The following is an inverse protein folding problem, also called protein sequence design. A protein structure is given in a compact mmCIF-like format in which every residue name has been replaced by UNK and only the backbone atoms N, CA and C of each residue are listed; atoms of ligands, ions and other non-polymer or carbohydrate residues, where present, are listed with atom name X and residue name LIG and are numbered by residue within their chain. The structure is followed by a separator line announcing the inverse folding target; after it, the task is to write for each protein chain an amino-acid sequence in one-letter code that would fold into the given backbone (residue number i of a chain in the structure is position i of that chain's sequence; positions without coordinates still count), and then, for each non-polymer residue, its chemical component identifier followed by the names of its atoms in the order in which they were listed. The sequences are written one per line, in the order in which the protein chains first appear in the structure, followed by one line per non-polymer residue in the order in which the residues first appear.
data_IF_785642344747
#
_entry.id   IF_785642344747
#
_cell.length_a   1.000
_cell.length_b   1.000
_cell.length_c   1.000
_cell.angle_alpha   90.00
_cell.angle_beta   90.00
_cell.angle_gamma   90.00
#
_symmetry.space_group_name_H-M   'P 1'
#
loop_
_entity.id
_entity.type
_entity.pdbx_description
1 polymer ?
#
# COMPACT_ATOMS: atom_id res chain seq x y z
N UNK A 1 -14.16 -21.55 -19.92
CA UNK A 1 -15.20 -21.47 -18.71
C UNK A 1 -13.87 -20.27 -18.04
N UNK A 2 -14.53 -19.35 -17.29
CA UNK A 2 -13.52 -18.05 -17.17
C UNK A 2 -13.02 -18.73 -15.71
N UNK A 3 -11.96 -18.41 -15.77
CA UNK A 3 -11.00 -18.80 -14.49
C UNK A 3 -10.99 -18.54 -13.16
N UNK A 4 -10.81 -19.20 -12.24
CA UNK A 4 -11.35 -18.37 -10.71
C UNK A 4 -10.79 -17.17 -10.22
N UNK A 5 -9.94 -17.28 -11.21
CA UNK A 5 -9.04 -15.34 -10.93
C UNK A 5 -9.53 -14.29 -11.35
N UNK A 6 -10.92 -14.75 -12.94
CA UNK A 6 -11.74 -14.09 -13.86
C UNK A 6 -12.98 -13.97 -12.64
N UNK A 7 -13.61 -14.74 -12.27
CA UNK A 7 -15.17 -15.30 -10.90
C UNK A 7 -14.37 -14.24 -10.08
N UNK A 8 -13.26 -13.74 -9.65
CA UNK A 8 -12.72 -12.90 -8.12
C UNK A 8 -12.83 -11.28 -9.07
N UNK A 9 -11.93 -11.35 -9.34
CA UNK A 9 -12.22 -10.19 -10.63
C UNK A 9 -13.32 -9.84 -11.02
N UNK A 10 -14.43 -10.47 -11.57
CA UNK A 10 -15.84 -10.05 -11.70
C UNK A 10 -16.33 -9.55 -10.51
N UNK A 11 -16.29 -10.29 -9.71
CA UNK A 11 -16.88 -10.09 -8.24
C UNK A 11 -16.53 -8.40 -7.61
N UNK A 12 -15.07 -8.78 -7.62
CA UNK A 12 -14.57 -7.19 -6.85
C UNK A 12 -14.61 -6.22 -7.67
N UNK A 13 -14.68 -5.99 -9.32
CA UNK A 13 -15.50 -5.49 -10.07
C UNK A 13 -17.08 -4.42 -10.09
N UNK A 14 -17.63 -5.62 -9.87
CA UNK A 14 -19.33 -5.68 -9.31
C UNK A 14 -19.17 -4.32 -8.30
N UNK A 15 -18.55 -5.25 -6.72
CA UNK A 15 -18.67 -4.85 -6.12
C UNK A 15 -17.66 -3.25 -5.68
N UNK A 16 -16.97 -2.59 -6.05
CA UNK A 16 -16.15 -2.10 -5.74
C UNK A 16 -15.81 -0.82 -7.36
N UNK A 17 -16.34 -0.88 -8.34
CA UNK A 17 -16.30 -0.58 -9.43
C UNK A 17 -17.42 0.45 -9.79
N UNK A 18 -18.22 0.26 -8.80
CA UNK A 18 -20.44 0.74 -9.14
C UNK A 18 -19.53 2.71 -8.66
N UNK A 19 -20.43 3.36 -9.02
CA UNK A 19 -19.95 4.76 -8.57
C UNK A 19 -19.88 5.09 -7.15
N UNK A 20 -20.89 4.36 -6.57
CA UNK A 20 -21.65 4.06 -5.25
C UNK A 20 -20.43 3.77 -3.90
N UNK A 21 -19.76 3.23 -4.35
CA UNK A 21 -18.54 2.12 -3.79
C UNK A 21 -17.60 3.29 -3.80
N UNK A 22 -17.43 3.86 -5.05
CA UNK A 22 -16.04 4.38 -5.70
C UNK A 22 -15.97 6.16 -4.84
N UNK A 23 -17.32 6.55 -4.85
CA UNK A 23 -17.34 7.67 -3.62
C UNK A 23 -16.99 7.78 -2.64
N UNK A 24 -17.63 6.30 -1.90
CA UNK A 24 -17.37 5.68 -0.50
C UNK A 24 -15.91 5.60 -0.43
N UNK A 25 -15.16 5.34 -0.98
CA UNK A 25 -13.49 4.50 -1.14
C UNK A 25 -12.95 6.17 -1.21
N UNK A 26 -13.25 6.40 -2.41
CA UNK A 26 -12.92 8.31 -2.28
C UNK A 26 -12.79 8.66 -1.10
N UNK A 27 -13.96 9.23 -0.11
CA UNK A 27 -13.95 9.12 1.30
C UNK A 27 -13.58 8.83 2.09
N UNK A 28 -13.34 7.88 2.32
CA UNK A 28 -12.50 7.02 3.58
C UNK A 28 -10.63 7.37 2.99
N UNK A 29 -10.60 6.91 2.26
CA UNK A 29 -9.38 6.52 1.87
C UNK A 29 -8.61 8.34 1.35
N UNK A 30 -9.29 9.53 1.34
CA UNK A 30 -8.76 10.69 1.11
C UNK A 30 -7.24 10.68 2.48
N UNK A 31 -6.93 11.26 2.10
CA UNK A 31 -5.57 11.67 3.06
C UNK A 31 -5.98 13.06 3.44
N UNK A 32 -5.94 13.07 5.10
CA UNK A 32 -5.93 14.89 5.77
C UNK A 32 -4.38 14.61 6.89
N UNK A 33 -3.63 15.65 6.75
CA UNK A 33 -1.98 15.58 7.63
C UNK A 33 -1.82 14.06 7.57
N UNK A 34 -1.39 13.34 6.67
CA UNK A 34 -0.73 11.99 6.38
C UNK A 34 -1.58 11.17 6.94
N UNK A 35 -3.12 11.13 7.23
CA UNK A 35 -3.72 9.90 7.93
C UNK A 35 -5.04 9.94 6.91
N UNK A 36 -5.45 8.52 6.83
CA UNK A 36 -6.59 8.33 5.88
C UNK A 36 -7.74 8.00 6.85
N UNK A 37 -9.16 8.15 6.95
CA UNK A 37 -10.31 7.72 7.80
C UNK A 37 -9.94 6.01 7.59
N UNK A 38 -9.67 5.83 6.39
CA UNK A 38 -9.29 4.13 6.00
C UNK A 38 -8.48 3.75 7.08
N UNK A 39 -7.38 3.99 7.19
CA UNK A 39 -6.47 3.55 8.13
C UNK A 39 -7.12 3.27 9.37
N UNK A 40 -7.77 4.07 10.34
CA UNK A 40 -8.01 4.59 11.04
C UNK A 40 -9.32 3.86 11.67
N UNK A 41 -10.09 3.61 10.78
CA UNK A 41 -10.66 2.22 10.44
C UNK A 41 -10.27 0.85 10.69
N UNK A 42 -8.97 0.84 10.04
CA UNK A 42 -7.94 -0.79 9.80
C UNK A 42 -7.91 -0.88 11.07
N UNK A 43 -7.56 0.32 12.26
CA UNK A 43 -6.80 0.00 13.18
C UNK A 43 -7.65 -0.59 14.21
N UNK A 44 -8.91 0.70 14.03
CA UNK A 44 -10.15 0.35 14.88
C UNK A 44 -10.37 -1.44 14.97
N UNK A 45 -10.59 -2.26 13.81
CA UNK A 45 -10.77 -3.45 13.26
C UNK A 45 -10.01 -4.28 14.08
N UNK A 46 -8.60 -3.98 14.07
CA UNK A 46 -8.03 -4.83 14.97
C UNK A 46 -8.08 -4.68 16.49
N UNK A 47 -8.86 -3.83 16.96
CA UNK A 47 -8.53 -3.15 18.56
C UNK A 47 -7.56 -1.94 18.68
N UNK A 48 -6.76 -1.58 17.67
CA UNK A 48 -5.63 -0.80 18.00
C UNK A 48 -6.13 1.03 17.80
N UNK A 49 -7.36 1.01 18.12
CA UNK A 49 -7.79 2.73 18.12
C UNK A 49 -9.48 2.77 18.98
N UNK A 50 -9.23 3.49 19.99
CA UNK A 50 -10.37 4.18 20.36
C UNK A 50 -10.72 5.86 20.42
N UNK A 51 -11.72 6.31 20.49
CA UNK A 51 -12.68 7.45 21.08
C UNK A 51 -12.43 7.93 19.31
N UNK A 52 -13.42 8.00 18.46
CA UNK A 52 -13.46 7.90 17.14
C UNK A 52 -14.53 9.13 17.09
N UNK A 53 -14.08 10.21 16.00
CA UNK A 53 -15.22 11.42 15.91
C UNK A 53 -16.04 10.73 15.23
N UNK A 54 -17.03 11.48 15.38
CA UNK A 54 -18.78 10.47 14.57
C UNK A 54 -18.43 10.03 12.90
N UNK A 55 -17.37 11.11 12.02
CA UNK A 55 -17.05 10.77 11.09
C UNK A 55 -16.27 9.47 10.67
N UNK A 56 -15.00 8.86 11.67
CA UNK A 56 -14.65 7.78 11.87
C UNK A 56 -15.17 6.45 12.14
N UNK A 57 -16.41 6.55 12.98
CA UNK A 57 -17.23 6.14 13.52
C UNK A 57 -18.18 5.32 12.01
N UNK A 58 -18.65 6.64 11.39
CA UNK A 58 -19.15 6.06 9.96
C UNK A 58 -17.90 5.29 8.77
N UNK A 59 -16.90 5.71 8.72
CA UNK A 59 -15.79 5.15 7.91
C UNK A 59 -15.77 3.95 8.83
N UNK A 60 -15.36 3.39 9.52
CA UNK A 60 -15.35 2.12 10.04
C UNK A 60 -16.60 1.53 10.08
N UNK A 61 -17.69 1.52 10.15
CA UNK A 61 -18.65 1.01 9.82
C UNK A 61 -18.92 0.45 8.17
N UNK A 62 -18.23 1.18 7.64
CA UNK A 62 -18.29 1.18 5.72
C UNK A 62 -17.35 0.11 5.20
N UNK A 63 -16.33 0.60 5.93
CA UNK A 63 -14.99 -0.47 6.19
C UNK A 63 -15.08 -1.67 6.52
N UNK A 64 -15.31 -2.24 7.88
CA UNK A 64 -16.36 -3.14 8.33
C UNK A 64 -16.95 -4.14 7.95
N UNK A 65 -18.00 -3.48 7.34
CA UNK A 65 -19.10 -3.88 5.80
C UNK A 65 -17.93 -4.47 5.24
N UNK A 66 -17.34 -3.63 4.27
CA UNK A 66 -16.25 -4.36 2.91
C UNK A 66 -15.33 -5.10 3.16
N UNK A 67 -14.84 -5.30 4.47
CA UNK A 67 -13.91 -6.11 4.77
C UNK A 67 -14.48 -7.25 4.95
N UNK A 68 -15.94 -7.84 5.62
CA UNK A 68 -16.24 -8.92 6.45
C UNK A 68 -17.06 -9.92 4.63
N UNK A 69 -17.26 -8.48 4.22
CA UNK A 69 -18.00 -8.95 2.58
C UNK A 69 -16.75 -9.39 1.86
N UNK A 70 -15.67 -8.90 1.78
CA UNK A 70 -14.58 -9.30 0.92
C UNK A 70 -14.50 -10.99 1.55
N UNK A 71 -13.88 -10.83 2.80
CA UNK A 71 -13.74 -11.96 3.81
C UNK A 71 -14.49 -13.24 3.41
N UNK A 72 -15.82 -13.26 3.32
CA UNK A 72 -16.83 -13.65 3.00
C UNK A 72 -16.53 -14.87 1.40
N UNK A 73 -16.37 -13.51 0.38
CA UNK A 73 -16.38 -14.34 -0.93
C UNK A 73 -15.00 -14.38 -0.89
N UNK A 74 -14.08 -14.37 -0.36
CA UNK A 74 -12.73 -15.41 -0.22
C UNK A 74 -12.78 -16.76 0.42
N UNK A 75 -13.88 -16.57 0.87
CA UNK A 75 -13.86 -17.88 1.95
C UNK A 75 -12.61 -17.69 3.31
N UNK A 76 -12.54 -16.57 3.91
CA UNK A 76 -11.26 -15.90 4.69
C UNK A 76 -12.59 -16.14 6.18
N UNK A 77 -12.53 -16.09 7.17
CA UNK A 77 -12.31 -15.71 8.34
C UNK A 77 -12.09 -14.47 8.73
N UNK A 78 -12.95 -13.90 10.04
CA UNK A 78 -12.88 -12.72 10.42
C UNK A 78 -11.59 -12.35 10.74
N UNK A 79 -11.38 -13.65 11.89
CA UNK A 79 -10.10 -13.77 13.18
C UNK A 79 -8.78 -13.75 11.59
N UNK A 80 -8.84 -14.38 10.83
CA UNK A 80 -7.91 -15.05 9.49
C UNK A 80 -7.72 -13.03 9.16
N UNK A 81 -8.51 -12.49 8.78
CA UNK A 81 -8.57 -10.55 8.11
C UNK A 81 -7.84 -9.82 9.32
N UNK A 82 -8.35 -10.30 10.74
CA UNK A 82 -7.56 -9.16 11.39
C UNK A 82 -5.95 -9.82 11.88
N UNK A 83 -5.92 -10.99 11.97
CA UNK A 83 -4.44 -11.69 11.95
C UNK A 83 -3.74 -10.94 10.89
N UNK A 84 -4.22 -10.82 9.81
CA UNK A 84 -3.01 -10.00 8.53
C UNK A 84 -3.19 -8.87 8.61
N UNK A 85 -4.40 -8.24 9.22
CA UNK A 85 -3.89 -6.79 9.32
C UNK A 85 -3.55 -6.58 10.39
N UNK A 86 -2.84 -6.64 11.08
CA UNK A 86 -1.69 -6.87 12.14
C UNK A 86 -0.81 -6.01 11.70
N UNK A 87 -0.31 -6.67 10.74
CA UNK A 87 0.87 -6.78 9.84
C UNK A 87 0.96 -5.41 9.63
N UNK A 88 1.54 -4.08 9.29
CA UNK A 88 2.09 -3.33 9.07
C UNK A 88 1.68 -2.49 7.74
N UNK A 89 2.65 -3.94 6.76
CA UNK A 89 2.41 -4.24 5.43
C UNK A 89 1.35 -4.04 4.44
N UNK A 90 0.39 -5.12 5.53
CA UNK A 90 -1.11 -5.57 4.76
C UNK A 90 -2.00 -4.24 4.72
N UNK A 91 -1.73 -3.88 5.89
CA UNK A 91 -2.61 -2.34 6.31
C UNK A 91 -2.18 -1.62 5.18
N UNK A 92 -1.20 -1.29 4.72
CA UNK A 92 -0.36 0.03 3.28
C UNK A 92 -1.01 -0.44 2.53
N UNK A 93 -0.63 -1.81 2.57
CA UNK A 93 -1.28 -2.55 1.09
C UNK A 93 -2.67 -2.21 0.09
N UNK A 94 -3.20 -2.96 1.16
CA UNK A 94 -4.46 -2.69 1.14
C UNK A 94 -5.20 -1.03 1.21
N UNK A 95 -4.44 -0.41 2.30
CA UNK A 95 -4.88 1.47 2.01
C UNK A 95 -5.02 1.89 0.49
N UNK A 96 -3.26 1.53 0.06
CA UNK A 96 -2.99 1.65 -1.25
C UNK A 96 -3.82 1.81 -2.29
N UNK A 97 -4.28 0.23 -2.01
CA UNK A 97 -5.13 -0.37 -3.38
C UNK A 97 -6.42 0.43 -3.39
N UNK A 98 -7.13 -0.01 -2.08
CA UNK A 98 -8.52 0.70 -2.34
C UNK A 98 -8.48 2.31 -2.27
N UNK A 99 -7.45 3.12 -2.10
CA UNK A 99 -7.33 4.65 -2.13
C UNK A 99 -7.61 4.29 -3.89
N UNK A 100 -6.57 3.66 -4.43
CA UNK A 100 -6.08 3.59 -6.03
C UNK A 100 -7.57 3.51 -6.89
N UNK A 101 -8.27 2.37 -6.14
CA UNK A 101 -9.84 1.87 -6.72
C UNK A 101 -10.49 2.73 -6.75
N UNK A 102 -10.49 3.91 -5.32
CA UNK A 102 -11.52 5.43 -5.55
C UNK A 102 -11.00 6.04 -6.48
N UNK A 103 -9.79 6.20 -6.63
CA UNK A 103 -9.31 6.99 -7.88
C UNK A 103 -9.70 7.06 -9.26
N UNK A 104 -9.06 5.92 -9.18
CA UNK A 104 -9.05 5.17 -10.69
C UNK A 104 -9.93 4.22 -11.27
N UNK A 105 -10.46 3.43 -10.08
CA UNK A 105 -11.74 2.53 -10.42
C UNK A 105 -11.02 1.05 -10.55
N UNK A 106 -11.35 0.05 -10.48
CA UNK A 106 -10.98 -1.40 -10.87
C UNK A 106 -10.88 -1.40 -12.14
N UNK A 107 -9.18 -1.67 -12.54
CA UNK A 107 -8.55 -1.51 -13.44
C UNK A 107 -7.42 -2.79 -14.07
N UNK A 108 -7.47 -3.01 -15.10
CA UNK A 108 -6.56 -4.41 -15.25
C UNK A 108 -5.10 -3.67 -15.91
N UNK A 109 -3.93 -3.37 -15.93
CA UNK A 109 -3.13 -3.85 -14.56
C UNK A 109 -3.63 -2.91 -13.80
N UNK A 110 -3.81 -2.98 -12.46
CA UNK A 110 -4.26 -2.57 -11.14
C UNK A 110 -3.99 -1.07 -10.58
N UNK A 111 -3.76 -0.01 -11.14
CA UNK A 111 -3.18 1.04 -10.69
C UNK A 111 -3.51 1.76 -9.38
N UNK A 112 -2.45 1.61 -8.04
CA UNK A 112 -2.04 1.79 -6.80
C UNK A 112 -2.55 3.18 -6.56
N UNK A 113 -2.49 4.09 -5.53
CA UNK A 113 -2.73 5.40 -5.23
C UNK A 113 -1.10 5.88 -5.14
N UNK A 114 -0.15 5.09 -5.21
CA UNK A 114 1.35 5.53 -4.82
C UNK A 114 2.14 4.24 -5.30
N UNK A 115 2.95 3.99 -5.79
CA UNK A 115 4.01 2.95 -6.60
C UNK A 115 3.94 1.57 -5.09
N UNK A 116 3.30 0.33 -5.14
CA UNK A 116 3.17 -0.58 -4.22
C UNK A 116 4.98 -0.77 -3.58
N UNK A 117 5.81 -1.03 -4.75
CA UNK A 117 7.34 -1.05 -4.44
C UNK A 117 8.12 0.02 -5.17
N UNK A 118 8.66 0.79 -4.28
CA UNK A 118 10.08 1.52 -5.11
C UNK A 118 11.49 0.19 -4.73
N UNK A 119 12.05 0.22 -5.66
CA UNK A 119 13.39 -0.58 -5.86
C UNK A 119 14.39 0.50 -6.31
N UNK A 120 15.18 0.91 -4.98
CA UNK A 120 15.84 2.36 -5.02
C UNK A 120 17.54 1.87 -5.04
N UNK A 121 18.04 2.20 -6.16
CA UNK A 121 19.63 2.44 -6.33
C UNK A 121 19.52 3.19 -5.57
N UNK A 122 20.44 3.37 -4.18
CA UNK A 122 20.19 4.36 -3.30
C UNK A 122 21.69 4.50 -2.93
N UNK A 123 22.88 3.55 -3.17
CA UNK A 123 24.12 3.75 -3.54
C UNK A 123 24.76 3.04 -4.83
N UNK A 124 25.70 3.77 -5.24
CA UNK A 124 26.84 3.43 -6.38
C UNK A 124 27.58 2.20 -5.88
N UNK A 125 27.82 2.57 -4.08
CA UNK A 125 29.26 2.14 -3.83
C UNK A 125 28.87 0.71 -3.69
N UNK A 126 30.02 -0.35 -3.67
CA UNK A 126 29.96 -1.86 -4.05
C UNK A 126 31.84 -2.07 -4.13
N UNK A 127 31.93 -3.31 -3.05
CA UNK A 127 32.98 -3.88 -2.80
C UNK A 127 33.94 -5.20 -4.09
N UNK A 128 32.34 -5.09 -4.81
CA UNK A 128 32.62 -6.14 -6.55
C UNK A 128 32.62 -5.16 -7.62
N UNK A 129 33.23 -5.95 -8.60
CA UNK A 129 33.24 -5.86 -10.40
C UNK A 129 32.35 -6.79 -11.19
N UNK A 130 31.17 -7.01 -10.70
CA UNK A 130 30.92 -8.09 -11.04
C UNK A 130 30.52 -7.84 -13.08
N UNK A 131 31.14 -8.52 -14.03
CA UNK A 131 30.84 -8.26 -15.35
C UNK A 131 29.48 -7.94 -16.11
N UNK A 132 28.68 -8.35 -15.07
CA UNK A 132 27.30 -8.53 -15.28
C UNK A 132 26.21 -7.12 -14.61
N UNK A 133 27.00 -6.06 -14.22
CA UNK A 133 26.63 -5.48 -13.26
C UNK A 133 25.85 -4.82 -13.74
N UNK A 134 24.50 -4.15 -13.78
CA UNK A 134 23.42 -3.60 -14.72
C UNK A 134 23.82 -1.84 -13.97
N UNK A 135 23.94 -1.39 -12.92
CA UNK A 135 24.19 0.00 -12.41
C UNK A 135 25.90 0.25 -12.37
N UNK A 136 26.62 -0.69 -13.39
CA UNK A 136 28.16 -0.72 -13.00
C UNK A 136 28.75 -0.25 -12.14
N UNK A 137 28.72 -0.56 -10.74
CA UNK A 137 28.66 -0.12 -9.44
C UNK A 137 30.22 -0.03 -9.55
N UNK A 138 30.79 0.91 -8.53
CA UNK A 138 31.75 0.77 -8.09
C UNK A 138 32.70 1.04 -6.58
N UNK A 139 33.76 1.27 -6.03
CA UNK A 139 34.41 1.34 -4.96
C UNK A 139 34.02 2.95 -4.34
N UNK A 140 33.29 3.61 -5.30
CA UNK A 140 33.15 5.08 -5.00
C UNK A 140 31.17 5.07 -5.12
N UNK A 141 30.54 6.18 -4.17
CA UNK A 141 29.80 6.50 -4.10
C UNK A 141 29.71 6.97 -5.63
N UNK A 142 27.91 7.64 -6.08
CA UNK A 142 27.64 8.85 -6.94
C UNK A 142 27.71 10.40 -6.59
N UNK A 143 28.93 10.61 -7.53
CA UNK A 143 28.89 12.13 -7.00
C UNK A 143 27.59 12.98 -6.62
N UNK A 144 26.80 12.32 -6.89
CA UNK A 144 25.48 13.50 -6.47
C UNK A 144 24.43 12.45 -5.94
N UNK A 145 24.87 10.93 -5.09
CA UNK A 145 24.52 10.35 -4.47
C UNK A 145 23.76 11.42 -3.14
N UNK A 146 22.44 11.11 -2.74
CA UNK A 146 22.12 11.71 -1.79
C UNK A 146 22.60 11.28 -0.59
N UNK A 147 22.89 11.97 0.74
CA UNK A 147 23.50 12.62 1.68
C UNK A 147 22.43 11.08 2.99
N UNK A 148 22.73 10.63 3.87
CA UNK A 148 22.21 9.95 4.86
C UNK A 148 20.76 10.65 5.27
N UNK A 149 20.99 11.83 5.36
CA UNK A 149 20.12 12.37 5.74
C UNK A 149 18.63 13.06 4.42
N UNK A 150 19.39 13.45 3.85
CA UNK A 150 18.42 13.34 2.41
C UNK A 150 17.66 12.01 2.22
N UNK A 151 18.36 11.04 2.23
CA UNK A 151 18.09 10.04 2.16
C UNK A 151 16.61 9.11 3.38
N UNK A 152 17.38 9.45 4.47
CA UNK A 152 16.16 9.54 5.02
C UNK A 152 14.87 10.08 5.04
N UNK A 153 15.00 11.49 4.15
CA UNK A 153 13.64 12.49 3.94
C UNK A 153 13.21 11.96 3.17
N UNK A 154 13.89 11.21 1.48
CA UNK A 154 12.68 10.44 0.95
C UNK A 154 12.16 9.54 1.14
N UNK A 155 12.72 8.22 2.25
CA UNK A 155 11.76 7.45 3.19
C UNK A 155 10.53 8.20 3.49
N UNK A 156 10.52 9.00 4.21
CA UNK A 156 9.39 9.85 4.66
C UNK A 156 8.58 10.28 3.94
N UNK A 157 9.37 11.18 3.04
CA UNK A 157 8.10 11.35 1.85
C UNK A 157 7.76 9.64 1.15
N UNK A 158 8.47 9.01 0.33
CA UNK A 158 7.78 7.66 0.20
C UNK A 158 6.35 7.04 1.31
N UNK A 159 7.04 6.96 2.64
CA UNK A 159 5.96 6.65 3.45
C UNK A 159 4.23 7.33 3.33
N UNK A 160 4.65 8.84 3.03
CA UNK A 160 3.98 10.08 3.21
C UNK A 160 2.73 9.84 1.96
N UNK A 161 4.19 9.63 0.79
CA UNK A 161 2.55 8.88 -0.32
C UNK A 161 2.02 7.90 -0.36
N UNK A 162 2.22 6.88 0.37
CA UNK A 162 1.70 5.45 0.98
C UNK A 162 2.36 4.38 0.00
N UNK A 163 3.81 4.88 0.01
CA UNK A 163 4.60 3.49 -1.15
C UNK A 163 4.39 2.81 0.51
N UNK A 164 4.35 0.84 -0.33
CA UNK A 164 3.55 -0.33 0.86
C UNK A 164 5.00 -0.55 0.68
N UNK A 165 6.43 -0.88 0.43
CA UNK A 165 7.49 -1.62 0.25
C UNK A 165 8.56 -0.88 -0.45
N UNK A 166 9.56 -0.80 0.48
CA UNK A 166 11.16 -0.51 -0.19
C UNK A 166 12.02 -1.18 -0.51
N UNK A 167 12.57 -1.59 -1.05
CA UNK A 167 13.81 -2.31 -1.86
C UNK A 167 15.11 -1.59 -1.62
N UNK A 168 16.00 -1.87 -1.01
CA UNK A 168 17.57 -1.49 -1.40
C UNK A 168 18.19 -2.10 -2.47
N UNK A 169 19.20 -1.15 -3.92
CA UNK A 169 19.32 -2.08 -4.34
C UNK A 169 20.38 -1.17 -4.95
N UNK A 170 21.13 -1.30 -5.70
CA UNK A 170 22.36 0.02 -6.78
C UNK A 170 23.70 -1.06 -6.17
N UNK A 171 24.69 -0.67 -5.97
CA UNK A 171 25.56 -0.98 -5.16
C UNK A 171 25.62 -2.10 -4.14
N UNK A 172 26.32 -2.33 -3.52
CA UNK A 172 26.76 -2.89 -1.97
C UNK A 172 25.53 -2.30 -0.85
N UNK A 173 24.43 -2.59 -0.49
CA UNK A 173 23.68 -1.82 0.23
C UNK A 173 24.12 -1.96 1.86
N UNK A 174 25.01 -2.43 2.17
CA UNK A 174 26.02 -2.43 3.57
C UNK A 174 27.30 -2.18 3.30
N UNK A 175 27.92 -1.46 2.21
CA UNK A 175 29.45 -0.31 2.19
C UNK A 175 28.89 1.28 2.78
#
# INVERSE_FOLDING_TARGET
MPSEADLVANTVKTWLGNPVSRFLLRWVAKRKRGRSKLEVALKKYIGEANGLSFQENLAYFIVKFALNKGAESFGYSEERIKESLKKPIVRRGISNILEGIGYYGVQRPQTTAAPFLIVWDFTKQCNLRCKHCYENAGPKPAPDELTTEEGKRAIDEFADAGVVALSFSGGEPLM
#
